data_IF_158448713094
#
_entry.id   IF_158448713094
#
_cell.length_a   1.000
_cell.length_b   1.000
_cell.length_c   1.000
_cell.angle_alpha   90.00
_cell.angle_beta   90.00
_cell.angle_gamma   90.00
#
_symmetry.space_group_name_H-M   'P 1'
#
loop_
_entity.id
_entity.type
_entity.pdbx_description
1 polymer ?
#
# COMPACT_ATOMS: atom_id res chain seq x y z
N UNK A 1 -0.81 15.96 10.30
CA UNK A 1 0.18 16.16 9.25
C UNK A 1 0.79 14.46 8.49
N UNK A 2 0.85 13.80 9.61
CA UNK A 2 1.77 12.73 9.61
C UNK A 2 0.81 11.65 8.53
N UNK A 3 -0.68 11.89 8.99
CA UNK A 3 -2.21 10.61 8.22
C UNK A 3 -1.45 11.05 6.51
N UNK A 4 -1.61 12.12 6.11
CA UNK A 4 -1.19 12.62 4.93
C UNK A 4 -0.17 12.27 3.98
N UNK A 5 1.13 12.49 4.94
CA UNK A 5 2.50 11.39 4.48
C UNK A 5 2.78 10.85 4.49
N UNK A 6 1.59 9.72 5.52
CA UNK A 6 1.76 8.51 5.08
C UNK A 6 0.65 8.03 4.38
N UNK A 7 -0.84 8.23 3.52
CA UNK A 7 -1.34 8.17 2.94
C UNK A 7 -0.42 8.49 1.35
N UNK A 8 0.07 9.46 1.31
CA UNK A 8 1.03 9.35 -0.23
C UNK A 8 2.13 8.60 -0.21
N UNK A 9 2.52 8.23 0.35
CA UNK A 9 3.86 7.35 0.93
C UNK A 9 3.15 5.64 0.00
N UNK A 10 1.76 5.57 1.23
CA UNK A 10 0.99 4.26 0.86
C UNK A 10 1.06 4.24 -0.81
N UNK A 11 0.50 4.94 -1.13
CA UNK A 11 -0.80 5.59 -2.88
C UNK A 11 0.65 5.23 -3.73
N UNK A 12 2.00 6.02 -3.44
CA UNK A 12 3.32 5.34 -4.38
C UNK A 12 3.73 3.64 -4.10
N UNK A 13 3.73 3.61 -2.79
CA UNK A 13 3.97 1.98 -2.93
C UNK A 13 3.10 1.65 -3.93
N UNK A 14 1.63 1.36 -3.42
CA UNK A 14 1.07 1.26 -4.29
C UNK A 14 1.12 1.20 -5.55
N UNK A 15 1.39 2.18 -6.48
CA UNK A 15 1.02 2.89 -7.42
C UNK A 15 2.50 1.46 -8.31
N UNK A 16 3.76 1.52 -7.33
CA UNK A 16 4.85 0.64 -8.17
C UNK A 16 4.83 -0.43 -8.03
N UNK A 17 4.10 -1.32 -6.78
CA UNK A 17 3.44 -2.42 -7.00
C UNK A 17 2.36 -3.14 -7.94
N UNK A 18 1.88 -2.57 -8.32
CA UNK A 18 1.18 -2.75 -9.55
C UNK A 18 1.45 -2.63 -10.96
N UNK A 19 2.69 -1.65 -11.09
CA UNK A 19 3.68 -1.43 -12.23
C UNK A 19 4.60 -3.08 -12.09
N UNK A 20 4.70 -3.52 -11.24
CA UNK A 20 5.71 -4.96 -10.93
C UNK A 20 4.82 -6.01 -11.08
N UNK A 21 3.86 -6.16 -10.63
CA UNK A 21 2.87 -6.95 -10.61
C UNK A 21 2.44 -7.45 -12.08
N UNK A 22 1.90 -6.24 -12.49
CA UNK A 22 2.08 -6.01 -13.67
C UNK A 22 2.59 -7.07 -15.26
N UNK A 23 3.91 -6.68 -15.02
CA UNK A 23 4.59 -7.32 -15.66
C UNK A 23 4.82 -8.97 -15.20
N UNK A 24 4.67 -9.01 -14.35
CA UNK A 24 4.66 -10.70 -13.84
C UNK A 24 3.83 -11.04 -14.43
N UNK A 25 2.38 -10.82 -14.34
CA UNK A 25 0.65 -11.32 -14.53
C UNK A 25 0.70 -11.04 -15.84
N UNK A 26 1.28 -10.35 -16.97
CA UNK A 26 1.06 -10.40 -17.69
C UNK A 26 1.30 -11.57 -18.73
N UNK A 27 0.63 -12.46 -19.80
CA UNK A 27 0.90 -13.02 -20.90
C UNK A 27 2.03 -12.74 -21.84
N UNK A 28 2.73 -13.51 -21.94
CA UNK A 28 3.98 -13.58 -22.32
C UNK A 28 3.78 -13.20 -24.06
N UNK A 29 2.34 -14.14 -24.52
CA UNK A 29 1.73 -14.11 -25.63
C UNK A 29 1.21 -12.03 -26.11
N UNK A 30 0.85 -11.80 -25.14
CA UNK A 30 0.16 -10.58 -24.89
C UNK A 30 0.90 -9.34 -25.28
N UNK A 31 2.18 -9.93 -24.50
CA UNK A 31 3.25 -8.94 -24.20
C UNK A 31 3.65 -8.76 -25.68
N UNK A 32 4.37 -9.40 -26.23
CA UNK A 32 4.26 -9.74 -27.82
C UNK A 32 3.52 -8.62 -28.83
N UNK A 33 2.30 -8.80 -28.57
CA UNK A 33 1.14 -8.32 -29.13
C UNK A 33 1.36 -6.11 -28.82
N UNK A 34 1.69 -6.33 -28.17
CA UNK A 34 1.31 -5.01 -27.34
C UNK A 34 2.49 -4.52 -28.52
N UNK A 35 1.87 -3.11 -28.56
CA UNK A 35 2.70 -2.05 -29.48
C UNK A 35 3.98 -1.54 -28.72
N UNK A 36 5.33 -1.17 -29.27
CA UNK A 36 6.47 -0.39 -28.22
C UNK A 36 5.64 1.06 -27.44
N UNK A 37 5.43 0.99 -25.98
CA UNK A 37 4.65 2.09 -25.35
C UNK A 37 3.48 1.94 -25.06
N UNK A 38 2.62 0.77 -25.30
CA UNK A 38 1.46 0.75 -24.67
C UNK A 38 1.69 -0.10 -23.55
N UNK A 39 2.51 -0.73 -23.17
CA UNK A 39 2.63 -1.12 -22.01
C UNK A 39 3.32 -0.55 -20.98
N UNK A 40 3.58 0.70 -20.93
CA UNK A 40 4.38 1.94 -20.02
C UNK A 40 2.81 2.78 -19.80
N UNK A 41 2.55 3.19 -21.08
CA UNK A 41 1.32 3.75 -20.51
C UNK A 41 0.58 3.31 -19.60
N UNK A 42 0.04 1.42 -19.50
CA UNK A 42 -0.76 0.84 -18.71
C UNK A 42 -0.35 1.23 -17.67
N UNK A 43 0.90 0.68 -17.07
CA UNK A 43 1.34 0.96 -16.15
C UNK A 43 1.73 2.52 -15.32
N UNK A 44 1.71 3.15 -16.34
CA UNK A 44 1.64 4.36 -15.62
C UNK A 44 0.10 4.99 -15.55
N UNK A 45 -0.71 4.46 -15.69
CA UNK A 45 -2.42 4.58 -15.71
C UNK A 45 -3.02 3.80 -14.87
N UNK A 46 -2.76 2.92 -13.91
CA UNK A 46 -3.73 2.00 -13.29
C UNK A 46 -5.03 2.74 -13.06
N UNK A 47 -5.11 4.12 -12.99
CA UNK A 47 -6.76 4.69 -12.71
C UNK A 47 -7.91 4.30 -13.81
N UNK A 48 -7.08 3.71 -15.31
CA UNK A 48 -7.74 3.27 -15.90
C UNK A 48 -8.46 1.97 -15.91
N UNK A 49 -8.29 1.17 -15.45
CA UNK A 49 -9.10 0.19 -14.65
C UNK A 49 -9.81 0.12 -13.35
N UNK A 50 -9.60 0.86 -12.73
CA UNK A 50 -10.73 1.32 -11.15
C UNK A 50 -12.30 2.03 -12.00
N UNK A 51 -11.94 2.39 -13.18
CA UNK A 51 -12.95 2.81 -13.97
C UNK A 51 -13.49 2.24 -14.84
N UNK A 52 -14.74 1.40 -14.74
CA UNK A 52 -15.85 1.20 -15.65
C UNK A 52 -15.86 1.71 -16.84
N UNK A 53 -15.87 2.62 -17.06
CA UNK A 53 -16.14 3.66 -18.27
C UNK A 53 -14.60 3.70 -19.07
N UNK A 54 -13.64 3.22 -18.48
CA UNK A 54 -12.30 3.33 -18.75
C UNK A 54 -11.46 1.97 -19.16
N UNK A 55 -12.06 0.78 -18.79
CA UNK A 55 -12.56 -0.38 -19.16
C UNK A 55 -13.60 -0.73 -20.00
N UNK A 56 -14.48 -0.59 -20.21
CA UNK A 56 -15.45 -0.37 -21.47
C UNK A 56 -14.83 0.25 -22.93
N UNK A 57 -14.33 1.16 -22.54
CA UNK A 57 -13.24 1.72 -24.04
C UNK A 57 -12.16 1.03 -24.30
N UNK A 58 -11.84 0.77 -22.84
CA UNK A 58 -10.24 -0.39 -23.48
C UNK A 58 -11.01 -1.63 -24.56
N UNK A 59 -12.01 -2.14 -23.97
CA UNK A 59 -12.50 -3.45 -24.40
C UNK A 59 -12.99 -2.74 -25.92
N UNK A 60 -13.56 -1.96 -25.92
CA UNK A 60 -14.08 -1.28 -26.94
C UNK A 60 -12.84 -0.75 -28.32
N UNK A 61 -11.81 -0.62 -27.89
CA UNK A 61 -10.35 -0.62 -28.69
C UNK A 61 -9.95 -2.10 -29.12
N UNK A 62 -9.92 -2.87 -28.05
CA UNK A 62 -9.61 -4.33 -28.47
C UNK A 62 -10.23 -4.99 -29.14
N UNK A 63 -11.73 -4.72 -29.16
CA UNK A 63 -12.90 -5.14 -30.00
C UNK A 63 -12.94 -4.91 -31.54
N UNK A 64 -12.19 -3.81 -31.60
CA UNK A 64 -12.21 -3.12 -33.71
C UNK A 64 -10.70 -3.72 -33.68
N UNK A 65 -9.92 -4.34 -33.43
CA UNK A 65 -8.57 -4.75 -33.60
C UNK A 65 -9.89 -6.89 -34.13
N UNK A 66 -10.60 -7.05 -33.98
CA UNK A 66 -11.36 -8.42 -34.23
C UNK A 66 -11.59 -9.16 -33.43
N UNK A 67 -11.84 -10.80 -33.44
CA UNK A 67 -12.32 -11.53 -32.50
C UNK A 67 -11.45 -11.76 -31.36
N UNK A 68 -10.19 -11.76 -32.03
CA UNK A 68 -9.35 -12.26 -31.35
C UNK A 68 -8.75 -11.27 -29.96
N UNK A 69 -9.06 -9.72 -30.39
CA UNK A 69 -9.09 -8.58 -29.71
C UNK A 69 -9.99 -8.62 -28.41
N UNK A 70 -11.38 -9.41 -28.54
CA UNK A 70 -11.90 -9.10 -27.62
C UNK A 70 -11.41 -10.38 -26.23
N UNK A 71 -10.50 -11.40 -26.63
CA UNK A 71 -9.90 -12.88 -25.76
C UNK A 71 -8.82 -11.81 -25.30
N UNK A 72 -8.19 -11.07 -26.17
CA UNK A 72 -7.23 -10.43 -25.38
C UNK A 72 -7.24 -9.47 -24.87
N UNK A 73 -8.41 -8.78 -24.67
CA UNK A 73 -8.85 -7.91 -23.65
C UNK A 73 -9.00 -8.14 -22.07
N UNK A 74 -10.03 -9.66 -22.29
CA UNK A 74 -10.29 -10.13 -21.02
C UNK A 74 -9.03 -10.60 -20.40
N UNK A 75 -8.29 -11.20 -21.26
CA UNK A 75 -7.24 -11.54 -20.48
C UNK A 75 -6.39 -10.83 -20.12
N UNK A 76 -5.73 -9.24 -20.10
CA UNK A 76 -5.74 -8.27 -19.52
C UNK A 76 -6.26 -7.85 -18.73
N UNK A 77 -7.79 -7.57 -18.84
CA UNK A 77 -8.38 -7.39 -17.76
C UNK A 77 -7.84 -8.47 -16.57
N UNK A 78 -7.90 -9.53 -16.38
CA UNK A 78 -7.75 -10.44 -15.68
C UNK A 78 -6.65 -10.17 -14.67
N UNK A 79 -5.31 -9.79 -16.05
CA UNK A 79 -3.93 -9.52 -15.11
C UNK A 79 -3.79 -8.37 -14.56
N UNK A 80 -4.49 -7.60 -14.89
CA UNK A 80 -4.94 -6.20 -14.25
C UNK A 80 -5.48 -6.86 -12.85
N UNK A 81 -6.92 -6.81 -12.59
CA UNK A 81 -7.79 -7.24 -11.41
C UNK A 81 -6.83 -8.32 -10.37
N UNK A 82 -5.93 -8.89 -10.95
CA UNK A 82 -4.78 -9.88 -10.12
C UNK A 82 -4.25 -9.27 -9.33
N UNK A 83 -3.27 -8.30 -10.33
CA UNK A 83 -2.05 -7.35 -9.98
C UNK A 83 -2.15 -6.25 -8.86
N UNK A 84 -3.61 -5.75 -8.69
CA UNK A 84 -4.54 -4.91 -7.88
C UNK A 84 -5.02 -5.34 -6.74
N UNK A 85 -5.60 -6.98 -6.99
CA UNK A 85 -5.91 -7.42 -5.60
C UNK A 85 -4.45 -7.96 -4.91
N UNK A 86 -3.37 -8.04 -5.59
CA UNK A 86 -1.94 -8.30 -4.64
C UNK A 86 -1.40 -7.12 -4.03
N UNK A 87 -1.28 -6.46 -5.31
CA UNK A 87 -0.69 -4.75 -4.38
C UNK A 87 -1.40 -4.70 -3.35
N UNK A 88 -2.84 -4.64 -3.08
CA UNK A 88 -3.82 -3.99 -2.04
C UNK A 88 -3.42 -5.20 -0.54
N UNK A 89 -3.21 -6.45 -1.31
CA UNK A 89 -2.83 -8.07 0.21
C UNK A 89 -1.36 -7.11 0.56
N UNK A 90 -0.18 -6.98 -0.35
CA UNK A 90 0.66 -6.48 -0.05
C UNK A 90 0.76 -5.28 0.86
N UNK A 91 -0.09 -4.19 0.90
CA UNK A 91 0.51 -3.21 1.71
C UNK A 91 -0.55 -2.70 2.68
N UNK A 92 -2.04 -4.09 2.78
CA UNK A 92 -3.01 -4.42 4.28
C UNK A 92 -1.56 -4.93 5.30
N UNK A 93 -0.67 -6.05 4.52
CA UNK A 93 0.46 -6.42 5.40
C UNK A 93 1.92 -5.70 6.21
N UNK A 94 2.11 -4.62 4.92
CA UNK A 94 2.59 -4.17 5.68
C UNK A 94 2.13 -2.77 6.32
N UNK A 95 0.81 -2.33 6.17
CA UNK A 95 0.30 -1.44 7.39
C UNK A 95 0.28 -2.06 8.81
N UNK A 96 -0.18 -3.24 8.74
CA UNK A 96 -0.10 -4.49 9.51
C UNK A 96 1.06 -4.23 10.58
N UNK A 97 2.00 -4.86 9.79
CA UNK A 97 3.48 -4.78 10.35
C UNK A 97 3.62 -3.87 11.43
N UNK A 98 3.69 -2.46 10.65
CA UNK A 98 3.86 -1.02 11.39
C UNK A 98 3.22 -0.85 12.36
N UNK A 99 1.75 -0.98 12.35
CA UNK A 99 0.75 -0.79 13.69
C UNK A 99 1.52 -1.82 14.79
N UNK A 100 1.44 -3.15 14.12
CA UNK A 100 2.38 -3.97 15.43
C UNK A 100 3.27 -3.68 15.99
N UNK A 101 4.55 -3.12 15.03
CA UNK A 101 5.48 -2.66 15.36
C UNK A 101 5.26 -1.17 16.84
N UNK A 102 4.46 -0.56 16.10
CA UNK A 102 3.98 1.09 16.88
C UNK A 102 3.29 0.01 17.93
N UNK A 103 3.08 -0.72 18.48
CA UNK A 103 1.93 -1.21 19.66
C UNK A 103 2.98 -1.78 20.53
N UNK A 104 3.68 -2.47 20.09
CA UNK A 104 5.24 -2.79 21.25
C UNK A 104 6.20 -1.38 21.27
N UNK A 105 6.16 -0.62 20.55
CA UNK A 105 7.00 0.31 20.75
C UNK A 105 6.74 1.09 22.21
N UNK A 106 5.24 1.42 22.05
CA UNK A 106 4.08 1.48 22.81
C UNK A 106 3.97 0.92 24.12
N UNK A 107 4.09 -0.08 23.90
CA UNK A 107 3.76 -1.07 25.77
C UNK A 107 5.33 -0.77 26.02
N UNK A 108 6.53 -0.97 25.72
CA UNK A 108 7.54 -0.43 26.39
C UNK A 108 8.03 0.72 26.80
N UNK A 109 7.40 1.49 26.29
CA UNK A 109 7.58 3.17 26.14
C UNK A 109 6.45 3.10 27.63
N UNK A 110 5.40 2.72 27.92
CA UNK A 110 4.21 3.02 29.41
C UNK A 110 5.59 2.25 29.92
N UNK A 111 6.03 1.16 30.14
CA UNK A 111 6.65 0.59 31.51
C UNK A 111 7.81 1.29 31.76
N UNK A 112 8.45 2.03 31.34
CA UNK A 112 9.12 2.85 31.84
C UNK A 112 8.41 4.34 32.61
N UNK A 113 7.65 4.60 32.96
CA UNK A 113 6.71 5.65 33.27
C UNK A 113 6.81 5.53 34.49
N UNK A 114 6.85 4.57 35.08
CA UNK A 114 5.66 4.40 36.36
C UNK A 114 6.66 4.36 37.45
N UNK A 115 8.04 4.14 37.47
CA UNK A 115 9.08 4.02 37.96
C UNK A 115 9.79 5.55 38.68
N UNK A 116 9.46 6.75 38.24
CA UNK A 116 9.97 7.77 38.54
C UNK A 116 9.26 8.97 39.07
N UNK A 117 7.80 8.35 39.67
CA UNK A 117 6.86 9.18 40.79
C UNK A 117 7.01 8.63 42.35
N UNK A 118 7.86 8.29 42.78
CA UNK A 118 8.19 8.16 44.27
C UNK A 118 9.10 8.43 44.73
N UNK A 119 9.82 9.34 44.07
CA UNK A 119 10.86 10.24 45.06
C UNK A 119 10.94 11.70 45.36
N UNK A 120 9.95 12.01 46.06
CA UNK A 120 9.91 13.38 46.58
C UNK A 120 10.22 13.30 47.97
N UNK A 121 11.49 13.56 48.06
CA UNK A 121 12.47 14.06 49.34
C UNK A 121 12.41 14.73 49.69
N UNK A 122 11.89 14.95 51.47
CA UNK A 122 11.63 15.92 51.90
C UNK A 122 10.15 16.50 52.82
N UNK A 123 10.42 16.02 53.99
CA UNK A 123 10.14 16.93 55.43
C UNK A 123 10.81 15.37 56.01
N UNK A 124 11.95 15.55 56.22
CA UNK A 124 12.73 15.06 57.75
C UNK A 124 12.73 16.41 58.60
N UNK A 125 11.38 16.52 58.91
CA UNK A 125 11.41 17.31 60.54
C UNK A 125 12.50 16.69 61.65
N UNK A 126 13.64 17.03 62.04
CA UNK A 126 14.67 16.93 62.82
C UNK A 126 14.25 17.00 63.78
N UNK A 127 14.18 16.19 65.50
CA UNK A 127 13.83 16.64 66.62
C UNK A 127 14.42 17.84 67.51
N UNK A 128 13.51 18.59 67.59
CA UNK A 128 14.14 19.78 68.24
C UNK A 128 14.18 19.24 69.97
N UNK A 129 15.58 19.27 70.55
CA UNK A 129 16.16 18.94 71.52
C UNK A 129 15.94 19.97 72.63
N UNK A 130 15.89 19.21 73.61
CA UNK A 130 15.20 19.84 74.89
C UNK A 130 15.06 21.13 75.45
N UNK A 131 14.26 21.74 76.11
CA UNK A 131 14.57 22.90 77.72
C UNK A 131 13.49 22.42 78.62
#
# INVERSE_FOLDING_TARGET
VGGMLGLAILGAVMANRFAANLSSNLPDALARSLQPGQLEAFRSNPQALINPEAMTALRARFEQAGPEGAIQAEQLLVALRASLAEAIGDIFLVTVAILALSFIVTIFLSSSRTEKEEKVPGIQSEPTPAD
#
